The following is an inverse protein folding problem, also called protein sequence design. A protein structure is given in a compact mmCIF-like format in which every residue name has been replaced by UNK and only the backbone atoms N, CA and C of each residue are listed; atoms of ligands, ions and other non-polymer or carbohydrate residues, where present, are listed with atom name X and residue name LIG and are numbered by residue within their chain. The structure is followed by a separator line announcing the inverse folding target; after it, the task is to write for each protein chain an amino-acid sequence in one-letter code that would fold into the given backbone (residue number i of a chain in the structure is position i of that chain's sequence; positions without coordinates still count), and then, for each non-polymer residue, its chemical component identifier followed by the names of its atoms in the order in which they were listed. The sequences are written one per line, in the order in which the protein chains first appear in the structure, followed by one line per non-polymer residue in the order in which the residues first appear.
data_IF_923010132979
#
_entry.id   IF_923010132979
#
_cell.length_a   1.000
_cell.length_b   1.000
_cell.length_c   1.000
_cell.angle_alpha   90.00
_cell.angle_beta   90.00
_cell.angle_gamma   90.00
#
_symmetry.space_group_name_H-M   'P 1'
#
loop_
_entity.id
_entity.type
_entity.pdbx_description
1 polymer ?
#
# COMPACT_ATOMS: atom_id res chain seq x y z
N UNK A 1 -5.17 9.08 10.67
CA UNK A 1 -5.24 9.61 12.15
C UNK A 1 -6.29 9.01 12.70
N UNK A 2 -6.15 9.03 13.85
CA UNK A 2 -7.37 8.83 15.02
C UNK A 2 -7.98 9.86 15.57
N UNK A 3 -9.47 9.80 15.96
CA UNK A 3 -9.89 10.81 16.62
C UNK A 3 -9.97 9.80 17.97
N UNK A 4 -9.60 10.73 19.12
CA UNK A 4 -9.71 9.65 20.39
C UNK A 4 -8.29 8.37 20.18
N UNK A 5 -8.38 8.07 21.46
CA UNK A 5 -7.32 7.31 21.86
C UNK A 5 -7.78 6.14 21.60
N UNK A 6 -7.34 5.48 20.33
CA UNK A 6 -7.37 3.95 19.24
C UNK A 6 -7.20 2.59 20.67
N UNK A 7 -7.96 1.77 20.05
CA UNK A 7 -7.53 0.34 20.79
C UNK A 7 -6.27 -0.08 20.32
N UNK A 8 -6.26 -1.05 21.50
CA UNK A 8 -5.15 -1.88 21.13
C UNK A 8 -4.69 -2.94 20.04
N UNK A 9 -6.30 -3.13 19.40
CA UNK A 9 -6.54 -3.58 18.21
C UNK A 9 -6.15 -2.91 17.22
N UNK A 10 -6.70 -1.88 17.59
CA UNK A 10 -6.11 -0.55 15.90
C UNK A 10 -5.15 -0.27 15.72
N UNK A 11 -4.66 -0.28 17.22
CA UNK A 11 -2.92 0.04 17.32
C UNK A 11 -1.59 -0.93 16.45
N UNK A 12 -2.03 -2.16 16.71
CA UNK A 12 -1.86 -3.40 16.34
C UNK A 12 -2.22 -3.56 14.39
N UNK A 13 -3.31 -3.01 14.49
CA UNK A 13 -3.79 -3.25 12.73
C UNK A 13 -2.80 -2.12 11.93
N UNK A 14 -3.28 -0.81 12.75
CA UNK A 14 -2.20 -0.09 11.98
C UNK A 14 -0.56 0.05 11.82
N UNK A 15 0.05 -0.79 12.52
CA UNK A 15 1.42 -1.20 12.70
C UNK A 15 1.40 -2.38 10.92
N UNK A 16 0.53 -3.01 11.09
CA UNK A 16 0.41 -4.17 10.19
C UNK A 16 1.08 -3.63 8.86
N UNK A 17 -0.37 -2.50 8.45
CA UNK A 17 -0.77 -2.03 7.12
C UNK A 17 -0.04 -1.44 7.13
N UNK A 18 0.94 -0.40 7.68
CA UNK A 18 2.21 0.44 7.55
C UNK A 18 3.64 -0.19 7.23
N UNK A 19 3.67 -1.47 7.50
CA UNK A 19 4.77 -2.36 7.62
C UNK A 19 4.22 -2.67 5.66
N UNK A 20 3.26 -3.01 5.88
CA UNK A 20 2.41 -3.65 4.44
C UNK A 20 2.85 -2.59 3.35
N UNK A 21 2.58 -1.30 3.73
CA UNK A 21 3.12 -0.02 2.71
C UNK A 21 3.97 0.14 2.44
N UNK A 22 5.19 -0.01 3.47
CA UNK A 22 6.61 0.03 3.40
C UNK A 22 7.30 -0.86 2.78
N UNK A 23 6.44 -1.94 2.90
CA UNK A 23 6.89 -3.17 1.86
C UNK A 23 6.75 -3.25 0.34
N UNK A 24 5.48 -2.68 0.19
CA UNK A 24 5.34 -2.64 -1.17
C UNK A 24 5.93 -1.32 -1.44
N UNK A 25 6.23 0.10 -1.55
CA UNK A 25 7.40 0.43 -1.95
C UNK A 25 8.93 0.19 -1.94
N UNK A 26 9.44 -0.88 -0.73
CA UNK A 26 10.61 -1.13 -1.09
C UNK A 26 10.40 -2.36 -1.96
N UNK A 27 9.42 -3.06 -2.65
CA UNK A 27 9.63 -3.56 -3.60
C UNK A 27 9.47 -3.18 -4.92
N UNK A 28 9.86 -1.67 -5.01
CA UNK A 28 9.85 -1.30 -6.55
C UNK A 28 11.22 -0.61 -6.69
N UNK A 29 11.51 -1.91 -7.68
CA UNK A 29 13.27 -1.61 -7.83
C UNK A 29 13.20 -1.98 -9.65
N UNK A 30 14.03 -1.96 -10.61
CA UNK A 30 14.59 -2.40 -11.97
C UNK A 30 13.90 -3.44 -12.08
N UNK A 31 13.43 -4.04 -12.76
CA UNK A 31 11.77 -5.11 -13.02
C UNK A 31 11.57 -5.12 -12.67
N UNK A 32 10.78 -4.90 -11.21
CA UNK A 32 9.97 -5.52 -10.82
C UNK A 32 8.59 -5.30 -11.17
N UNK A 33 7.84 -5.71 -10.91
CA UNK A 33 5.95 -6.11 -11.80
C UNK A 33 5.39 -5.30 -11.04
N UNK A 34 3.75 -5.52 -11.17
CA UNK A 34 2.76 -4.54 -10.44
C UNK A 34 2.81 -5.73 -9.67
N UNK A 35 2.48 -7.23 -9.64
CA UNK A 35 2.19 -8.60 -9.25
C UNK A 35 3.40 -8.23 -7.91
N UNK A 36 4.50 -8.35 -7.75
CA UNK A 36 5.60 -8.33 -7.22
C UNK A 36 5.21 -7.03 -5.90
N UNK A 37 5.01 -5.80 -6.01
CA UNK A 37 4.63 -4.48 -5.48
C UNK A 37 3.33 -5.17 -4.76
N UNK A 38 2.79 -5.62 -5.20
CA UNK A 38 1.42 -6.51 -4.38
C UNK A 38 1.69 -7.97 -3.71
N UNK A 39 2.44 -8.49 -3.88
CA UNK A 39 2.76 -9.70 -3.06
C UNK A 39 3.76 -9.40 -1.92
N UNK A 40 4.33 -8.52 -2.22
CA UNK A 40 5.28 -7.78 -0.92
C UNK A 40 4.73 -7.22 0.30
N UNK A 41 3.53 -5.94 -0.62
CA UNK A 41 2.70 -5.56 0.57
C UNK A 41 1.60 -6.76 1.40
N UNK A 42 1.07 -7.34 0.52
CA UNK A 42 0.12 -8.37 0.44
C UNK A 42 0.66 -9.71 1.84
N UNK A 43 1.82 -10.20 1.57
CA UNK A 43 1.93 -11.11 2.75
C UNK A 43 2.46 -10.56 4.13
N UNK A 44 2.76 -9.12 3.79
CA UNK A 44 3.23 -8.64 5.47
C UNK A 44 1.45 -9.31 6.33
N UNK A 45 0.29 -8.59 5.83
CA UNK A 45 -0.86 -8.74 5.81
C UNK A 45 -1.19 -10.41 6.47
N UNK A 46 -0.74 -11.41 5.51
CA UNK A 46 -1.35 -12.69 5.61
C UNK A 46 -0.62 -13.35 6.66
N UNK A 47 0.75 -13.24 6.77
CA UNK A 47 1.58 -13.55 7.83
C UNK A 47 1.25 -13.11 9.35
N UNK A 48 0.58 -12.04 9.14
CA UNK A 48 0.17 -11.58 10.87
C UNK A 48 -1.03 -11.76 10.78
N UNK A 49 -2.15 -12.60 9.76
CA UNK A 49 -3.44 -13.54 9.87
C UNK A 49 -4.58 -12.98 9.45
N UNK A 50 -4.06 -11.56 8.84
CA UNK A 50 -4.85 -10.83 8.37
C UNK A 50 -5.54 -10.59 6.74
N UNK A 51 -4.91 -11.91 5.99
CA UNK A 51 -5.09 -12.07 4.99
C UNK A 51 -6.90 -12.12 4.04
N UNK A 52 -7.87 -12.77 5.15
CA UNK A 52 -8.75 -12.62 4.68
C UNK A 52 -9.73 -11.42 5.07
N UNK A 53 -9.27 -10.38 5.72
CA UNK A 53 -9.81 -8.71 5.55
C UNK A 53 -9.20 -7.43 4.32
N UNK A 54 -7.79 -8.59 3.71
CA UNK A 54 -7.57 -7.64 2.59
C UNK A 54 -7.90 -7.94 0.87
N UNK A 55 -8.71 -7.88 0.85
CA UNK A 55 -9.53 -8.35 -0.26
C UNK A 55 -9.75 -6.90 -1.89
N UNK A 56 -8.82 -6.17 -1.45
CA UNK A 56 -8.36 -5.07 -2.33
C UNK A 56 -7.20 -5.51 -3.17
N UNK A 57 -6.82 -5.30 -4.20
CA UNK A 57 -5.49 -4.49 -4.91
C UNK A 57 -4.99 -4.10 -3.82
N UNK A 58 -3.24 -4.00 -4.24
CA UNK A 58 -2.59 -3.04 -3.50
C UNK A 58 -2.59 -1.62 -4.24
N UNK A 59 -2.92 -1.75 -5.32
CA UNK A 59 -2.85 -0.26 -5.81
C UNK A 59 -3.28 0.25 -7.31
N UNK A 60 -3.07 0.99 -7.99
CA UNK A 60 -3.73 1.42 -8.68
C UNK A 60 -3.05 2.58 -9.74
N UNK A 61 -2.54 2.47 -11.35
CA UNK A 61 -2.01 3.65 -11.59
C UNK A 61 -2.74 5.04 -11.41
N UNK A 62 -2.12 5.96 -11.19
CA UNK A 62 -2.93 7.63 -11.08
C UNK A 62 -2.26 8.57 -12.64
N UNK A 63 -3.15 9.22 -13.46
CA UNK A 63 -3.17 9.85 -14.50
C UNK A 63 -4.33 10.55 -15.05
N UNK A 64 -4.40 10.68 -16.23
CA UNK A 64 -5.89 11.48 -16.36
C UNK A 64 -7.05 10.97 -15.65
N UNK A 65 -6.77 9.71 -15.70
CA UNK A 65 -8.15 8.68 -15.00
C UNK A 65 -7.44 8.51 -13.44
N UNK A 66 -8.36 8.38 -12.41
CA UNK A 66 -8.43 8.67 -11.19
C UNK A 66 -7.65 6.73 -11.17
N UNK A 67 -8.21 6.08 -11.48
CA UNK A 67 -7.27 4.65 -11.88
C UNK A 67 -7.09 3.80 -13.37
N UNK A 68 -5.99 4.17 -13.24
CA UNK A 68 -5.65 3.22 -14.86
C UNK A 68 -4.02 2.19 -14.48
N UNK A 69 -3.49 1.85 -15.77
CA UNK A 69 -2.69 1.61 -15.50
C UNK A 69 -1.11 2.27 -15.30
N UNK A 70 -0.39 1.17 -14.52
CA UNK A 70 -0.19 -0.27 -14.33
C UNK A 70 -1.21 -0.24 -12.61
N UNK A 71 -1.89 -1.77 -12.94
CA UNK A 71 -2.51 -1.87 -11.49
C UNK A 71 -1.28 -2.76 -10.82
N UNK A 72 -1.23 -2.14 -9.65
CA UNK A 72 -0.68 -3.37 -8.68
C UNK A 72 -1.51 -4.40 -8.10
N UNK A 73 -1.17 -5.42 -8.52
CA UNK A 73 -2.32 -6.55 -8.46
C UNK A 73 -1.99 -8.15 -8.98
N UNK A 74 -2.22 -9.38 -8.29
CA UNK A 74 -1.31 -10.77 -8.64
C UNK A 74 -2.31 -10.65 -9.91
N UNK A 75 -1.45 -11.44 -10.67
CA UNK A 75 -1.51 -11.77 -12.30
C UNK A 75 -0.66 -10.48 -13.09
N UNK A 76 -0.30 -9.40 -12.65
CA UNK A 76 0.23 -8.24 -13.02
C UNK A 76 1.54 -8.59 -13.62
N UNK A 77 2.28 -9.44 -14.45
CA UNK A 77 2.98 -9.47 -14.36
C UNK A 77 4.45 -8.48 -15.38
N UNK A 78 3.82 -7.54 -15.98
CA UNK A 78 4.51 -6.38 -16.88
C UNK A 78 5.21 -5.67 -16.05
N UNK A 79 6.51 -5.26 -16.17
CA UNK A 79 7.42 -4.73 -15.71
C UNK A 79 7.14 -3.12 -15.62
N UNK A 80 7.32 -2.69 -14.30
CA UNK A 80 6.99 -1.40 -13.97
C UNK A 80 8.38 -0.31 -14.54
N UNK A 81 7.85 0.56 -15.19
CA UNK A 81 8.76 1.55 -16.17
C UNK A 81 8.76 2.66 -15.39
N UNK A 82 10.31 3.67 -15.41
CA UNK A 82 10.55 4.82 -15.21
C UNK A 82 9.32 5.99 -15.88
N UNK A 83 9.21 6.84 -15.22
CA UNK A 83 7.82 7.63 -15.24
C UNK A 83 6.26 7.53 -14.91
N UNK A 84 6.22 5.70 -14.35
CA UNK A 84 4.51 5.19 -14.08
C UNK A 84 4.48 5.83 -12.36
N UNK A 85 3.47 6.71 -12.24
CA UNK A 85 3.12 6.81 -11.33
C UNK A 85 1.44 5.97 -11.05
N UNK A 86 1.58 5.36 -9.38
CA UNK A 86 0.52 4.57 -9.02
C UNK A 86 0.16 4.58 -7.59
N UNK A 87 -0.47 4.07 -7.18
CA UNK A 87 -0.83 4.45 -5.52
C UNK A 87 -0.45 3.18 -5.11
N UNK A 88 0.12 2.86 -3.30
CA UNK A 88 0.22 1.55 -2.79
C UNK A 88 -0.25 2.12 -1.53
N UNK A 89 -1.63 1.59 -1.15
CA UNK A 89 -2.82 1.42 -0.23
C UNK A 89 -3.05 -0.02 -0.16
N UNK A 90 -2.46 -0.61 0.58
CA UNK A 90 -2.85 -1.65 1.70
C UNK A 90 -3.79 -1.29 2.16
N UNK A 91 -4.62 -2.29 2.77
CA UNK A 91 -5.54 -2.23 3.65
C UNK A 91 -5.88 -3.19 4.49
N UNK A 92 -6.32 -3.24 5.28
CA UNK A 92 -7.39 -4.41 6.36
C UNK A 92 -8.83 -3.58 6.70
N UNK A 93 -9.78 -4.44 6.43
CA UNK A 93 -11.51 -4.03 6.44
C UNK A 93 -11.90 -5.53 7.11
N UNK A 94 -12.29 -4.81 8.89
CA UNK A 94 -13.35 -6.04 9.34
C UNK A 94 -14.46 -5.56 9.71
N UNK A 95 -15.45 -6.15 8.73
CA UNK A 95 -16.60 -5.88 8.80
C UNK A 95 -17.36 -5.98 9.99
N UNK A 96 -18.30 -4.91 10.34
CA UNK A 96 -18.89 -4.41 11.88
C UNK A 96 -17.86 -3.67 12.69
N UNK A 97 -16.59 -3.37 12.82
CA UNK A 97 -15.64 -3.07 13.11
C UNK A 97 -14.69 -1.91 12.80
N UNK A 98 -13.89 -1.76 11.62
CA UNK A 98 -13.35 -0.59 11.39
C UNK A 98 -12.51 -1.16 10.52
N UNK A 99 -11.96 0.11 9.40
CA UNK A 99 -11.20 -0.49 7.84
C UNK A 99 -10.18 0.62 8.49
N UNK A 100 -8.79 0.41 8.12
CA UNK A 100 -7.56 1.17 8.32
C UNK A 100 -6.67 0.74 6.76
N UNK A 101 -6.18 2.19 6.05
CA UNK A 101 -5.19 1.98 4.90
C UNK A 101 -4.60 2.90 5.52
N UNK A 102 -3.29 2.67 4.74
CA UNK A 102 -2.18 3.82 4.68
C UNK A 102 -1.87 3.46 3.00
N UNK A 103 -1.77 5.01 2.64
CA UNK A 103 -1.52 5.09 0.89
C UNK A 103 -0.93 6.24 0.72
N UNK A 104 0.45 5.90 -0.32
CA UNK A 104 1.25 6.83 -0.82
C UNK A 104 1.14 6.70 -2.09
N UNK A 105 1.30 8.03 -3.26
CA UNK A 105 1.78 8.05 -4.62
C UNK A 105 2.73 7.84 -4.60
N UNK A 106 3.55 7.29 -5.30
CA UNK A 106 4.89 6.45 -5.80
C UNK A 106 4.76 6.66 -7.36
N UNK A 107 6.25 7.61 -7.58
CA UNK A 107 6.81 7.73 -8.86
C UNK A 107 7.70 6.16 -9.27
N UNK A 108 8.21 6.12 -10.69
CA UNK A 108 9.23 5.22 -10.87
C UNK A 108 10.08 5.61 -11.38
N UNK A 109 11.36 6.26 -10.54
CA UNK A 109 12.99 7.09 -11.32
C UNK A 109 13.29 6.43 -12.29
N UNK A 110 14.13 6.65 -12.85
CA UNK A 110 14.65 6.49 -13.83
C UNK A 110 15.79 5.36 -13.84
N UNK A 111 15.91 4.71 -12.05
CA UNK A 111 17.27 4.55 -11.56
C UNK A 111 16.13 2.81 -11.45
N UNK A 112 14.78 3.03 -11.72
CA UNK A 112 13.67 1.81 -11.69
C UNK A 112 13.49 1.85 -10.28
N UNK A 113 13.54 2.46 -9.13
CA UNK A 113 13.28 2.69 -7.57
C UNK A 113 11.80 3.55 -7.23
N UNK A 114 11.74 3.46 -6.13
CA UNK A 114 10.13 4.17 -5.75
C UNK A 114 10.50 5.50 -5.68
N UNK A 115 9.92 6.59 -5.73
CA UNK A 115 9.97 8.33 -5.28
C UNK A 115 8.30 8.53 -4.49
N UNK A 116 8.45 8.61 -3.47
CA UNK A 116 7.05 8.64 -2.69
C UNK A 116 6.62 10.13 -2.51
N UNK A 117 5.63 10.53 -3.68
CA UNK A 117 5.09 11.76 -4.25
C UNK A 117 4.85 12.51 -2.71
N UNK A 118 3.70 11.70 -1.83
CA UNK A 118 3.60 12.29 -0.74
C UNK A 118 4.63 12.88 0.68
N UNK A 119 4.91 13.68 1.15
CA UNK A 119 5.25 14.24 2.65
C UNK A 119 4.44 13.94 3.75
N UNK A 120 3.67 13.23 3.81
CA UNK A 120 3.30 12.81 4.95
C UNK A 120 3.66 11.65 5.35
N UNK A 121 3.62 11.93 6.89
CA UNK A 121 4.51 10.48 7.80
C UNK A 121 3.29 9.61 8.00
N UNK A 122 3.86 8.13 7.91
CA UNK A 122 3.21 7.08 8.21
C UNK A 122 2.85 6.91 9.76
N UNK A 123 3.55 7.61 10.80
CA UNK A 123 3.76 7.57 11.84
C UNK A 123 2.10 7.60 12.42
N UNK A 124 2.00 6.85 13.75
CA UNK A 124 -0.03 6.86 14.15
C UNK A 124 -0.13 8.41 14.49
N UNK A 125 -0.92 9.29 14.02
CA UNK A 125 -1.42 10.33 14.99
C UNK A 125 -2.71 10.26 15.32
N UNK A 126 -2.53 10.86 16.60
CA UNK A 126 -4.02 10.98 17.63
C UNK A 126 -4.50 12.48 17.87
N UNK A 127 -5.30 12.39 17.16
CA UNK A 127 -6.35 14.13 17.53
C UNK A 127 -7.17 13.83 19.08
N UNK A 128 -7.35 15.02 19.98
CA UNK A 128 -7.58 14.97 21.15
C UNK A 128 -8.32 16.22 21.25
#
# INVERSE_FOLDING_TARGET
FFVGEPTDEQRKIYEIVRLAQAAGEAAVKPGATGQDVDRAARRIIEEAGYGKYFFNRVGHGVGIAVHENPYIIEGNDKPLKPGNVFSIEPGIYIAGKFGMRIENLVAVKPDGTAEALNKTTREMRIIR
#
